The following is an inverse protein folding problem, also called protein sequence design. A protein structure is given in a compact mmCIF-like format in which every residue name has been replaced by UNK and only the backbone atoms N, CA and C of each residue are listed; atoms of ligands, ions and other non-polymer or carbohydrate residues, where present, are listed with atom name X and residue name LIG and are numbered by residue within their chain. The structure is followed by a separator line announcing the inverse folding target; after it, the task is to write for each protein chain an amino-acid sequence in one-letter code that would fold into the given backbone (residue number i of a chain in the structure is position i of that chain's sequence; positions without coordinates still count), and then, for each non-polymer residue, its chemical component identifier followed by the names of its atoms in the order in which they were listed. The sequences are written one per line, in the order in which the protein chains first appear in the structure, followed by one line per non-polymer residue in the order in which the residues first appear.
data_IF_959207626631
#
_entry.id   IF_959207626631
#
_cell.length_a   1.000
_cell.length_b   1.000
_cell.length_c   1.000
_cell.angle_alpha   90.00
_cell.angle_beta   90.00
_cell.angle_gamma   90.00
#
_symmetry.space_group_name_H-M   'P 1'
#
loop_
_entity.id
_entity.type
_entity.pdbx_description
1 polymer ?
#
# COMPACT_ATOMS: atom_id res chain seq x y z
N UNK A 1 -4.88 0.51 -39.29
CA UNK A 1 -4.79 0.08 -38.61
C UNK A 1 -3.72 0.95 -37.54
N UNK A 2 -4.49 1.52 -36.62
CA UNK A 2 -3.64 2.42 -35.71
C UNK A 2 -3.44 1.73 -34.13
N UNK A 3 -2.43 1.34 -33.92
CA UNK A 3 -1.96 0.60 -32.94
C UNK A 3 -2.05 1.29 -31.42
N UNK A 4 -3.56 1.04 -30.84
CA UNK A 4 -3.36 1.74 -29.38
C UNK A 4 -1.78 1.53 -28.82
N UNK A 5 -1.01 2.16 -28.77
CA UNK A 5 0.03 2.74 -27.82
C UNK A 5 -0.61 2.41 -26.28
N UNK A 6 -0.67 1.33 -25.53
CA UNK A 6 -0.90 1.35 -24.41
C UNK A 6 0.24 2.07 -23.72
N UNK A 7 -0.74 3.48 -23.09
CA UNK A 7 0.61 4.01 -22.22
C UNK A 7 0.99 3.21 -20.70
N UNK A 8 1.91 2.20 -20.72
CA UNK A 8 2.24 2.16 -19.47
C UNK A 8 2.59 2.80 -18.73
N UNK A 9 1.83 3.49 -17.99
CA UNK A 9 2.59 4.30 -16.83
C UNK A 9 3.41 3.78 -16.25
N UNK A 10 4.62 4.35 -16.34
CA UNK A 10 5.88 4.00 -15.60
C UNK A 10 5.82 4.25 -14.55
N UNK A 11 5.75 3.32 -13.32
CA UNK A 11 5.41 3.66 -11.94
C UNK A 11 6.96 3.56 -11.33
N UNK A 12 6.80 5.73 -11.16
CA UNK A 12 7.97 6.07 -10.51
C UNK A 12 7.20 5.66 -9.64
N UNK A 13 8.38 5.19 -8.47
CA UNK A 13 8.16 5.23 -6.80
C UNK A 13 9.06 6.42 -6.65
N UNK A 14 8.40 7.54 -6.30
CA UNK A 14 8.67 8.73 -6.08
C UNK A 14 8.81 8.41 -4.47
N UNK A 15 10.01 9.35 -3.91
CA UNK A 15 10.48 9.12 -2.34
C UNK A 15 9.30 9.00 -1.68
N UNK A 16 8.35 9.45 -1.58
CA UNK A 16 6.98 10.29 -0.30
C UNK A 16 5.73 9.83 -1.15
N UNK A 17 5.58 7.97 -1.48
CA UNK A 17 4.42 7.27 -1.59
C UNK A 17 3.86 7.30 -0.50
N UNK A 18 2.62 8.42 0.21
CA UNK A 18 2.48 8.53 1.56
C UNK A 18 1.73 7.20 2.07
N UNK A 19 1.27 6.42 0.98
CA UNK A 19 0.53 4.69 1.40
C UNK A 19 1.80 3.28 1.23
N UNK A 20 2.70 3.69 1.58
CA UNK A 20 3.78 2.70 1.25
C UNK A 20 4.97 2.91 2.67
N UNK A 21 4.94 2.28 3.03
CA UNK A 21 5.81 1.84 4.59
C UNK A 21 6.28 0.71 4.60
N UNK A 22 7.84 0.94 4.45
CA UNK A 22 9.16 -0.02 3.90
C UNK A 22 9.26 -1.07 5.42
N UNK A 23 9.23 -0.55 6.54
CA UNK A 23 10.04 -1.24 7.64
C UNK A 23 8.47 -0.71 9.19
N UNK A 24 7.27 -1.30 8.94
CA UNK A 24 6.21 -1.12 9.66
C UNK A 24 5.65 -2.23 10.21
N UNK A 25 5.44 -2.33 11.54
CA UNK A 25 5.02 -4.17 11.96
C UNK A 25 3.28 -4.47 11.98
N UNK A 26 3.03 -5.20 11.59
CA UNK A 26 1.60 -5.35 11.66
C UNK A 26 0.47 -4.32 12.57
N UNK A 27 1.33 -4.81 14.07
CA UNK A 27 0.78 -4.00 15.36
C UNK A 27 0.71 -2.59 15.23
N UNK A 28 1.75 -1.95 14.74
CA UNK A 28 2.12 -0.90 13.82
C UNK A 28 1.23 -0.52 12.79
N UNK A 29 0.30 -1.08 11.90
CA UNK A 29 -0.20 -1.05 10.94
C UNK A 29 -1.77 -0.80 11.47
N UNK A 30 -2.11 -1.62 12.63
CA UNK A 30 -3.04 -2.03 13.00
C UNK A 30 -3.36 -0.86 13.81
N UNK A 31 -2.78 -0.05 14.70
CA UNK A 31 -3.03 0.89 15.59
C UNK A 31 -2.97 2.21 14.26
N UNK A 32 -2.38 2.43 13.16
CA UNK A 32 -2.30 3.15 11.90
C UNK A 32 -3.66 3.37 11.66
N UNK A 33 -4.18 2.37 11.55
CA UNK A 33 -5.99 2.25 10.75
C UNK A 33 -6.71 2.00 11.41
N UNK A 34 -6.75 1.81 12.89
CA UNK A 34 -7.34 2.11 13.84
C UNK A 34 -8.50 3.37 13.64
N UNK A 35 -10.11 2.80 13.64
CA UNK A 35 -10.88 4.37 13.51
C UNK A 35 -10.36 4.96 12.72
N UNK A 36 -9.68 5.03 11.42
CA UNK A 36 -9.57 5.51 10.21
C UNK A 36 -10.82 5.27 9.39
N UNK A 37 -11.09 6.33 8.70
CA UNK A 37 -12.45 6.07 7.85
C UNK A 37 -12.65 5.30 6.44
N UNK A 38 -13.41 4.16 5.99
CA UNK A 38 -13.60 3.23 5.77
C UNK A 38 -12.95 3.27 4.21
N UNK A 39 -11.83 2.00 3.76
CA UNK A 39 -11.03 2.12 2.58
C UNK A 39 -9.82 2.71 2.89
N UNK A 40 -9.77 3.90 4.06
CA UNK A 40 -7.89 3.80 4.20
C UNK A 40 -7.05 2.74 4.17
N UNK A 41 -5.67 3.06 3.51
CA UNK A 41 -5.50 1.91 3.04
C UNK A 41 -3.87 2.26 2.75
N UNK A 42 -3.44 1.32 3.18
CA UNK A 42 -1.50 1.20 3.08
C UNK A 42 -0.66 0.08 2.74
N UNK A 43 0.27 0.17 2.21
CA UNK A 43 1.35 -1.06 1.45
C UNK A 43 2.50 -1.03 2.60
N UNK A 44 2.72 -2.27 3.09
CA UNK A 44 4.25 -2.23 3.41
C UNK A 44 5.01 -3.60 3.26
N UNK A 45 5.97 -3.70 3.28
CA UNK A 45 6.76 -4.91 3.17
C UNK A 45 6.80 -6.11 4.23
N UNK A 46 6.45 -7.29 3.14
CA UNK A 46 6.06 -8.67 4.53
C UNK A 46 7.20 -8.89 5.36
N UNK A 47 6.76 -8.91 6.82
CA UNK A 47 7.73 -9.13 7.85
C UNK A 47 7.52 -10.97 7.70
N UNK A 48 6.77 -11.32 6.87
CA UNK A 48 6.91 -13.21 7.50
C UNK A 48 7.40 -13.99 5.81
N UNK A 49 7.63 -12.89 4.54
CA UNK A 49 7.79 -13.39 3.85
C UNK A 49 9.01 -12.31 2.84
N UNK A 50 9.83 -12.17 2.90
CA UNK A 50 11.06 -11.36 2.46
C UNK A 50 10.82 -11.00 0.66
N UNK A 51 10.87 -10.24 0.38
CA UNK A 51 10.56 -9.45 -1.06
C UNK A 51 9.04 -9.06 -1.35
N UNK A 52 8.04 -9.89 -0.33
CA UNK A 52 6.56 -9.51 -1.00
C UNK A 52 6.06 -8.24 -0.05
N UNK A 53 5.29 -8.06 -0.30
CA UNK A 53 4.04 -6.64 0.11
C UNK A 53 2.84 -7.36 0.20
N UNK A 54 2.36 -6.68 1.41
CA UNK A 54 1.16 -6.63 2.18
C UNK A 54 0.45 -5.00 1.96
N UNK A 55 -1.29 -5.61 1.82
CA UNK A 55 -1.83 -4.29 1.42
C UNK A 55 -2.81 -4.45 2.92
N UNK A 56 -2.77 -3.43 3.36
CA UNK A 56 -3.77 -3.53 4.62
C UNK A 56 -4.55 -2.08 4.54
N UNK A 57 -6.12 -2.29 4.87
CA UNK A 57 -7.08 -1.12 4.97
C UNK A 57 -8.12 -1.20 5.89
N UNK A 58 -8.46 -0.28 6.77
CA UNK A 58 -9.75 -0.03 7.70
C UNK A 58 -10.61 -0.22 6.90
N UNK A 59 -11.54 -1.22 7.94
CA UNK A 59 -13.30 -1.42 7.33
C UNK A 59 -13.83 -1.54 8.29
N UNK A 60 -14.97 -0.73 8.69
CA UNK A 60 -15.84 -0.70 10.17
C UNK A 60 -14.79 -0.64 10.83
N UNK A 61 -14.29 0.67 11.16
CA UNK A 61 -13.56 0.73 12.22
C UNK A 61 -12.31 -0.22 12.65
N UNK A 62 -11.77 -0.94 12.16
CA UNK A 62 -10.54 -2.65 12.16
C UNK A 62 -10.17 -2.42 10.93
#
# INVERSE_FOLDING_TARGET
MDGVRTREREIVATPHMPWFHSNVSREATERMLHQRADGTFLVRESTNFPGDYTLSMAYRGK
#
